data_IF_457139324483
#
_entry.id   IF_457139324483
#
_cell.length_a   1.000
_cell.length_b   1.000
_cell.length_c   1.000
_cell.angle_alpha   90.00
_cell.angle_beta   90.00
_cell.angle_gamma   90.00
#
_symmetry.space_group_name_H-M   'P 1'
#
loop_
_entity.id
_entity.type
_entity.pdbx_description
1 polymer ?
#
# COMPACT_ATOMS: atom_id res chain seq x y z
N UNK A 1 -0.65 0.04 15.98
CA UNK A 1 -0.82 1.26 14.83
C UNK A 1 -0.20 1.16 13.61
N UNK A 2 1.33 1.60 13.25
CA UNK A 2 1.56 1.45 11.98
C UNK A 2 1.44 0.22 10.99
N UNK A 3 1.43 -1.30 11.58
CA UNK A 3 0.95 -2.04 10.85
C UNK A 3 -0.44 -2.25 10.40
N UNK A 4 -1.04 -1.75 10.73
CA UNK A 4 -2.61 -1.48 10.86
C UNK A 4 -2.72 -0.74 9.33
N UNK A 5 -2.30 0.63 9.73
CA UNK A 5 -2.44 1.41 8.40
C UNK A 5 -1.80 1.00 7.05
N UNK A 6 -0.16 0.21 7.73
CA UNK A 6 -0.09 -0.21 6.01
C UNK A 6 -0.57 -1.53 5.77
N UNK A 7 -1.38 -2.23 6.22
CA UNK A 7 -1.63 -3.17 6.14
C UNK A 7 -3.09 -2.68 5.21
N UNK A 8 -3.71 -1.96 5.39
CA UNK A 8 -4.76 -1.14 4.91
C UNK A 8 -4.80 -0.88 3.68
N UNK A 9 -3.44 -0.14 3.23
CA UNK A 9 -2.63 0.48 2.17
C UNK A 9 -2.78 -0.86 1.05
N UNK A 10 -1.49 -1.46 1.76
CA UNK A 10 -0.78 -2.73 0.96
C UNK A 10 -2.39 -3.92 0.41
N UNK A 11 -2.66 -4.25 1.73
CA UNK A 11 -3.23 -5.56 1.89
C UNK A 11 -4.78 -5.52 2.90
N UNK A 12 -5.55 -4.87 2.62
CA UNK A 12 -7.08 -4.33 3.22
C UNK A 12 -7.45 -5.62 4.12
N UNK A 13 -7.47 -6.97 2.94
CA UNK A 13 -8.24 -8.17 3.70
C UNK A 13 -7.50 -8.30 4.82
N UNK A 14 -5.94 -8.57 4.88
CA UNK A 14 -5.41 -9.02 6.20
C UNK A 14 -4.98 -8.09 7.20
N UNK A 15 -6.00 -6.45 7.24
CA UNK A 15 -5.60 -5.80 7.84
C UNK A 15 -6.82 -5.79 9.17
N UNK A 16 -7.87 -6.24 9.09
CA UNK A 16 -9.16 -6.65 10.08
C UNK A 16 -8.62 -8.10 10.57
N UNK A 17 -7.68 -8.85 10.41
CA UNK A 17 -7.18 -9.70 10.99
C UNK A 17 -6.05 -9.43 11.93
N UNK A 18 -4.76 -8.58 11.61
CA UNK A 18 -4.45 -7.89 12.47
C UNK A 18 -4.62 -6.94 13.22
N UNK A 19 -5.68 -6.13 12.92
CA UNK A 19 -6.40 -5.18 14.18
C UNK A 19 -7.52 -6.33 15.16
N UNK A 20 -7.63 -7.52 14.47
CA UNK A 20 -8.38 -8.29 16.12
C UNK A 20 -7.63 -9.26 17.38
N UNK A 21 -6.23 -9.16 16.26
CA UNK A 21 -4.63 -9.91 17.19
C UNK A 21 -4.47 -8.41 18.25
N UNK A 22 -4.75 -7.01 17.90
CA UNK A 22 -3.21 -6.42 18.48
C UNK A 22 -4.48 -5.69 19.75
N UNK A 23 -6.06 -5.59 19.62
CA UNK A 23 -6.96 -5.10 20.57
C UNK A 23 -6.46 -5.60 22.05
N UNK A 24 -6.73 -6.91 22.36
CA UNK A 24 -6.39 -7.70 23.22
C UNK A 24 -4.91 -7.39 24.21
N UNK A 25 -3.76 -6.72 23.32
CA UNK A 25 -2.26 -7.32 24.37
C UNK A 25 -1.69 -5.15 24.70
N UNK A 26 -2.61 -4.51 23.86
CA UNK A 26 -1.68 -3.07 23.84
C UNK A 26 -3.04 -2.01 24.47
N UNK A 27 -1.64 -1.33 25.04
CA UNK A 27 -2.58 -0.15 25.78
C UNK A 27 -2.72 0.50 24.76
N UNK A 28 -2.63 0.57 23.69
CA UNK A 28 -2.93 1.53 22.50
C UNK A 28 -4.24 1.95 21.97
N UNK A 29 -5.44 1.88 22.99
CA UNK A 29 -6.77 2.36 22.69
C UNK A 29 -6.67 3.83 21.76
N UNK A 30 -5.82 4.65 21.74
CA UNK A 30 -6.32 5.81 21.22
C UNK A 30 -5.79 5.61 20.04
N UNK A 31 -4.51 4.61 19.56
CA UNK A 31 -4.86 4.46 18.49
C UNK A 31 -5.74 3.24 17.75
N UNK A 32 -6.54 2.82 17.86
CA UNK A 32 -7.62 2.39 18.00
C UNK A 32 -8.79 3.03 17.50
N UNK A 33 -8.84 4.24 18.41
CA UNK A 33 -10.19 4.76 18.74
C UNK A 33 -9.68 5.84 17.65
N UNK A 34 -8.58 6.75 17.00
CA UNK A 34 -8.04 7.32 15.99
C UNK A 34 -8.69 6.57 14.33
N UNK A 35 -8.40 5.18 14.46
CA UNK A 35 -8.68 4.10 13.08
C UNK A 35 -10.30 4.10 12.98
N UNK A 36 -10.52 4.34 14.39
CA UNK A 36 -12.42 3.96 14.08
C UNK A 36 -12.85 4.43 13.10
N UNK A 37 -12.99 5.58 12.16
CA UNK A 37 -13.82 6.08 11.18
C UNK A 37 -12.81 5.35 9.99
N UNK A 38 -11.68 3.95 9.75
CA UNK A 38 -11.72 3.97 9.07
C UNK A 38 -12.53 2.98 8.48
N UNK A 39 -13.91 3.09 7.89
CA UNK A 39 -14.73 1.99 7.76
C UNK A 39 -15.77 2.17 6.17
N UNK A 40 -16.22 1.19 6.13
CA UNK A 40 -16.94 1.42 4.72
C UNK A 40 -16.47 0.80 3.58
N UNK A 41 -16.73 1.72 2.41
CA UNK A 41 -15.81 1.69 1.56
C UNK A 41 -14.40 2.40 1.32
N UNK A 42 -13.43 1.20 0.92
CA UNK A 42 -11.76 1.94 0.78
C UNK A 42 -12.05 2.85 -0.66
N UNK A 43 -11.44 3.78 -0.35
CA UNK A 43 -10.95 4.76 -1.59
C UNK A 43 -9.28 4.81 -1.78
N UNK A 44 -9.14 4.95 -3.62
CA UNK A 44 -8.17 4.90 -4.03
C UNK A 44 -7.00 6.39 -3.43
N UNK A 45 -5.92 5.87 -3.18
CA UNK A 45 -4.87 6.73 -2.10
C UNK A 45 -3.83 6.22 -2.91
N UNK A 46 -3.34 7.63 -3.14
CA UNK A 46 -1.58 7.67 -3.84
C UNK A 46 -0.74 8.81 -3.49
N UNK A 47 0.63 7.77 -2.42
CA UNK A 47 1.39 8.75 -1.90
C UNK A 47 3.07 8.52 -2.85
N UNK A 48 3.16 10.05 -3.26
CA UNK A 48 4.67 9.90 -4.26
C UNK A 48 6.13 9.38 -3.24
N UNK A 49 4.98 9.66 -1.61
CA UNK A 49 7.00 9.17 -1.17
C UNK A 49 5.94 7.27 -0.36
N UNK A 50 7.35 6.79 -0.42
CA UNK A 50 6.69 5.17 0.07
C UNK A 50 6.86 5.17 1.33
N UNK A 51 7.34 6.16 2.22
CA UNK A 51 7.59 5.76 3.69
C UNK A 51 6.60 7.31 4.39
N UNK A 52 5.65 7.70 3.35
CA UNK A 52 4.21 8.25 3.92
C UNK A 52 3.24 7.05 3.45
N UNK A 53 1.85 6.72 3.87
CA UNK A 53 1.32 5.92 3.88
C UNK A 53 -0.06 6.73 3.98
N UNK A 54 -1.02 6.22 2.52
CA UNK A 54 -2.33 7.24 3.15
C UNK A 54 -2.99 6.25 2.68
N UNK A 55 -4.16 6.25 3.86
CA UNK A 55 -5.37 5.54 3.52
C UNK A 55 -6.76 6.73 3.64
N UNK A 56 -7.69 5.87 2.76
CA UNK A 56 -9.07 6.67 3.00
C UNK A 56 -10.18 5.82 2.89
N UNK A 57 -11.36 6.12 3.55
CA UNK A 57 -12.56 5.17 3.34
C UNK A 57 -13.69 6.35 3.25
N UNK A 58 -14.57 6.07 2.64
CA UNK A 58 -16.10 6.04 2.99
C UNK A 58 -16.91 5.84 3.75
N UNK A 59 -16.78 6.23 4.70
CA UNK A 59 -17.75 5.50 6.00
C UNK A 59 -19.61 6.10 5.93
N UNK A 60 -19.49 6.85 5.22
CA UNK A 60 -21.14 7.29 4.31
C UNK A 60 -20.98 8.45 3.17
N UNK A 61 -21.73 8.28 2.58
CA UNK A 61 -21.93 9.10 1.56
C UNK A 61 -21.64 10.23 1.33
N UNK A 62 -21.82 11.15 2.91
CA UNK A 62 -21.22 12.45 2.82
C UNK A 62 -20.01 12.85 3.98
N UNK A 63 -19.44 11.91 4.33
CA UNK A 63 -18.00 11.80 4.74
C UNK A 63 -16.88 10.58 4.25
N UNK A 64 -15.92 11.44 4.32
CA UNK A 64 -14.69 10.53 4.03
C UNK A 64 -13.98 10.74 5.25
N UNK A 65 -13.08 9.62 5.50
CA UNK A 65 -12.13 9.47 6.25
C UNK A 65 -10.69 9.46 5.77
N UNK A 66 -9.53 9.96 6.04
CA UNK A 66 -8.25 10.23 5.27
C UNK A 66 -7.16 9.87 6.52
N UNK A 67 -6.52 9.42 6.46
CA UNK A 67 -5.33 8.92 7.36
C UNK A 67 -3.92 9.11 6.90
N UNK A 68 -3.09 10.04 7.14
CA UNK A 68 -1.89 9.98 6.64
C UNK A 68 -0.86 9.56 7.61
N UNK A 69 0.47 8.79 7.36
CA UNK A 69 1.33 8.22 8.49
C UNK A 69 2.47 8.25 7.60
N UNK A 70 3.16 9.05 8.85
CA UNK A 70 4.86 9.37 8.50
C UNK A 70 5.31 7.90 9.09
N UNK A 71 5.87 7.19 8.43
CA UNK A 71 7.33 6.29 8.57
C UNK A 71 8.74 6.61 8.52
N UNK A 72 9.19 7.93 8.30
CA UNK A 72 10.22 8.57 8.29
C UNK A 72 10.71 8.44 10.11
N UNK A 73 12.15 8.53 10.15
CA UNK A 73 12.34 9.22 11.51
C UNK A 73 12.62 10.70 11.51
N UNK A 74 12.09 11.30 10.65
CA UNK A 74 12.38 12.86 10.38
C UNK A 74 10.53 13.71 10.28
N UNK A 75 10.87 14.57 10.01
CA UNK A 75 9.43 15.60 9.48
C UNK A 75 9.10 15.58 8.41
N UNK A 76 7.79 15.26 7.89
CA UNK A 76 7.55 16.11 6.23
C UNK A 76 6.64 16.57 6.11
N UNK A 77 6.99 17.22 5.34
CA UNK A 77 5.96 18.43 4.97
C UNK A 77 5.15 17.53 3.58
N UNK A 78 4.07 17.43 3.89
CA UNK A 78 2.86 17.18 3.15
C UNK A 78 1.89 18.09 2.35
N UNK A 79 1.37 17.72 0.70
CA UNK A 79 0.41 18.25 0.28
C UNK A 79 -0.91 16.93 0.05
N UNK A 80 -1.79 17.13 0.68
CA UNK A 80 -3.10 16.01 0.74
C UNK A 80 -3.68 16.81 -0.62
N UNK A 81 -4.12 16.38 -1.71
CA UNK A 81 -5.10 16.76 -2.84
C UNK A 81 -6.17 15.68 -2.86
N UNK A 82 -7.28 16.06 -3.09
CA UNK A 82 -8.60 15.03 -3.33
C UNK A 82 -8.88 15.34 -4.44
N UNK A 83 -9.81 14.12 -4.94
CA UNK A 83 -10.40 14.74 -6.50
C UNK A 83 -11.83 15.60 -5.80
N UNK A 84 -11.94 16.79 -6.02
CA UNK A 84 -12.70 17.98 -5.99
C UNK A 84 -12.62 19.02 -5.13
N UNK A 85 -13.18 19.68 -4.44
CA UNK A 85 -12.84 20.83 -3.29
C UNK A 85 -13.38 20.08 -2.51
N UNK A 86 -13.11 19.28 -1.75
CA UNK A 86 -13.60 18.62 -0.37
C UNK A 86 -12.98 19.95 0.95
N UNK A 87 -14.22 19.90 1.54
CA UNK A 87 -13.44 20.61 3.11
C UNK A 87 -13.62 19.71 4.32
N UNK A 88 -12.15 19.89 4.89
CA UNK A 88 -11.47 18.56 5.81
C UNK A 88 -12.53 19.58 6.96
N UNK A 89 -13.55 18.99 7.68
CA UNK A 89 -14.31 19.16 8.89
C UNK A 89 -13.19 19.27 10.14
N UNK A 90 -12.02 18.62 10.53
CA UNK A 90 -11.55 18.02 11.39
C UNK A 90 -10.71 17.23 11.29
N UNK A 91 -9.34 17.64 11.98
CA UNK A 91 -8.12 16.86 12.17
C UNK A 91 -7.91 16.21 13.60
N UNK A 92 -7.77 14.86 13.64
CA UNK A 92 -7.40 14.12 14.74
C UNK A 92 -5.81 13.91 14.85
N UNK A 93 -5.16 14.08 16.14
CA UNK A 93 -4.19 13.68 16.32
C UNK A 93 -3.71 12.99 17.62
N UNK A 94 -2.44 12.10 17.83
CA UNK A 94 -2.56 11.33 19.07
C UNK A 94 -1.67 12.71 19.80
N UNK A 95 -1.81 12.70 20.84
CA UNK A 95 -0.75 13.71 21.78
C UNK A 95 -0.39 12.68 22.99
N UNK A 96 0.27 13.21 24.14
CA UNK A 96 0.91 12.54 24.88
C UNK A 96 -0.29 12.26 25.98
N UNK A 97 -1.43 12.89 26.10
CA UNK A 97 -2.33 12.67 26.97
C UNK A 97 -4.03 11.79 26.19
N UNK A 98 -3.31 11.28 24.82
CA UNK A 98 -4.66 10.71 24.66
C UNK A 98 -5.19 12.07 22.65
N UNK A 99 -6.53 11.96 22.32
CA UNK A 99 -6.87 11.57 21.10
C UNK A 99 -7.17 13.43 21.12
N UNK A 100 -6.39 14.67 20.42
CA UNK A 100 -6.41 15.80 20.21
C UNK A 100 -7.24 15.66 18.65
N UNK A 101 -8.38 16.45 19.08
CA UNK A 101 -9.27 16.52 17.86
C UNK A 101 -9.29 18.31 17.82
N UNK A 102 -8.98 18.71 16.45
CA UNK A 102 -8.85 20.74 16.46
C UNK A 102 -9.71 20.18 14.87
N UNK A 103 -10.44 21.59 15.06
CA UNK A 103 -10.96 21.79 13.60
C UNK A 103 -9.67 22.46 12.93
N UNK A 104 -10.24 22.40 11.10
CA UNK A 104 -8.22 21.85 10.55
C UNK A 104 -7.69 23.18 10.95
N UNK A 105 -6.41 23.45 10.74
CA UNK A 105 -5.83 24.41 10.82
C UNK A 105 -4.45 24.28 9.69
N UNK A 106 -5.31 23.45 8.72
CA UNK A 106 -4.69 23.74 7.18
C UNK A 106 -4.56 24.77 6.60
N UNK A 107 -3.41 24.83 5.74
CA UNK A 107 -3.84 25.81 4.96
C UNK A 107 -4.90 25.54 3.84
N UNK A 108 -5.92 25.78 3.47
CA UNK A 108 -6.20 25.30 1.78
C UNK A 108 -6.07 26.12 0.88
N UNK A 109 -5.04 25.62 0.41
CA UNK A 109 -4.83 25.67 -1.37
C UNK A 109 -5.57 25.58 -2.48
N UNK A 110 -6.13 25.76 -3.23
CA UNK A 110 -6.94 25.31 -4.49
C UNK A 110 -7.88 24.38 -4.51
N UNK A 111 -7.52 23.29 -4.25
CA UNK A 111 -7.29 21.62 -4.53
C UNK A 111 -7.17 20.67 -2.88
N UNK A 112 -6.46 21.47 -2.03
CA UNK A 112 -6.01 20.54 -1.52
C UNK A 112 -5.32 21.08 0.27
N UNK A 113 -4.48 20.39 0.86
CA UNK A 113 -4.81 20.52 2.26
C UNK A 113 -2.88 20.44 2.41
N UNK A 114 -2.08 21.26 2.80
CA UNK A 114 -0.94 21.60 3.24
C UNK A 114 -0.54 21.59 4.49
N UNK A 115 0.20 20.71 5.34
CA UNK A 115 1.02 20.16 6.58
C UNK A 115 1.85 19.95 6.79
N UNK A 116 2.35 19.76 8.24
CA UNK A 116 3.46 18.73 8.93
C UNK A 116 2.94 17.91 9.24
N UNK A 117 3.59 16.46 9.03
CA UNK A 117 3.63 15.17 9.77
C UNK A 117 5.15 15.30 10.65
N UNK A 118 4.72 15.00 12.11
CA UNK A 118 6.12 14.38 12.80
C UNK A 118 6.59 12.99 12.83
N UNK A 119 7.52 12.83 13.05
CA UNK A 119 8.65 11.48 12.67
C UNK A 119 7.71 10.25 13.38
N UNK A 120 7.38 9.36 12.96
CA UNK A 120 6.51 8.40 13.20
C UNK A 120 5.24 8.41 13.81
N UNK A 121 4.25 9.47 13.10
CA UNK A 121 2.83 9.98 13.55
C UNK A 121 1.95 9.66 12.43
N UNK A 122 0.90 9.80 13.14
CA UNK A 122 -0.30 9.67 12.26
C UNK A 122 -1.54 10.96 12.33
N UNK A 123 -2.03 11.13 11.41
CA UNK A 123 -2.93 12.63 11.26
C UNK A 123 -4.14 12.09 10.33
N UNK A 124 -5.31 12.01 11.41
CA UNK A 124 -6.88 11.84 10.71
C UNK A 124 -7.30 13.25 10.82
N UNK A 125 -8.04 13.27 9.02
CA UNK A 125 -8.45 14.42 8.26
C UNK A 125 -9.93 13.67 7.87
N UNK A 126 -11.05 14.80 8.52
CA UNK A 126 -12.58 13.94 7.93
C UNK A 126 -13.53 15.48 7.00
N UNK A 127 -13.85 14.55 6.11
CA UNK A 127 -14.26 15.72 5.00
C UNK A 127 -15.67 15.40 4.80
N UNK A 128 -16.39 16.36 4.50
CA UNK A 128 -17.74 16.14 4.51
C UNK A 128 -18.02 16.52 2.67
N UNK A 129 -18.17 15.71 2.49
CA UNK A 129 -18.68 15.29 0.76
C UNK A 129 -20.01 15.50 0.37
N UNK A 130 -20.06 16.41 -0.79
CA UNK A 130 -21.03 16.42 -1.32
C UNK A 130 -22.12 14.95 -1.82
N UNK A 131 -23.13 14.93 -1.78
CA UNK A 131 -24.32 13.52 -1.65
C UNK A 131 -23.91 12.98 -3.36
N UNK A 132 -23.05 13.59 -4.22
CA UNK A 132 -23.30 12.62 -5.54
C UNK A 132 -21.80 12.97 -6.12
N UNK A 133 -20.50 12.63 -5.48
CA UNK A 133 -19.39 12.97 -6.32
C UNK A 133 -19.75 11.16 -6.75
N UNK A 134 -19.53 11.77 -7.98
CA UNK A 134 -19.06 10.74 -8.93
C UNK A 134 -18.40 9.23 -8.88
N UNK A 135 -18.19 7.81 -8.95
CA UNK A 135 -17.57 7.13 -7.99
C UNK A 135 -16.88 6.21 -8.99
N UNK A 136 -15.87 5.85 -9.37
CA UNK A 136 -15.32 4.64 -10.15
C UNK A 136 -15.13 3.31 -8.97
N UNK A 137 -15.42 1.68 -9.68
CA UNK A 137 -14.85 1.16 -8.70
C UNK A 137 -13.63 0.72 -9.33
N UNK A 138 -12.41 0.57 -8.72
CA UNK A 138 -11.56 -0.19 -8.74
C UNK A 138 -11.63 -1.25 -7.68
N UNK A 139 -11.22 -2.66 -8.97
CA UNK A 139 -11.17 -3.98 -8.47
C UNK A 139 -9.72 -4.50 -8.39
N UNK A 140 -9.12 -4.44 -7.39
CA UNK A 140 -8.06 -5.28 -7.01
C UNK A 140 -7.87 -6.71 -6.98
N UNK A 141 -7.22 -7.99 -7.42
CA UNK A 141 -7.29 -9.06 -7.34
C UNK A 141 -5.61 -9.62 -7.48
N UNK A 142 -4.78 -9.93 -5.64
CA UNK A 142 -3.97 -10.69 -5.76
C UNK A 142 -3.42 -12.31 -6.05
N UNK A 143 -2.81 -12.99 -7.33
CA UNK A 143 -2.62 -13.61 -7.89
C UNK A 143 -2.05 -14.24 -7.13
N UNK A 144 -1.16 -15.30 -6.63
CA UNK A 144 -0.34 -16.08 -5.71
C UNK A 144 0.86 -16.51 -6.72
N UNK A 145 2.19 -16.47 -6.57
CA UNK A 145 3.20 -17.60 -7.31
C UNK A 145 2.96 -18.78 -6.86
N UNK A 146 3.38 -20.06 -7.38
CA UNK A 146 3.19 -21.44 -6.44
C UNK A 146 4.70 -21.10 -5.84
N UNK A 147 4.56 -21.29 -4.12
CA UNK A 147 5.48 -21.40 -3.44
C UNK A 147 5.68 -20.32 -2.44
N UNK A 148 6.39 -20.16 -1.70
CA UNK A 148 7.10 -19.66 -1.13
C UNK A 148 8.18 -19.93 0.34
N UNK A 149 8.84 -18.88 0.45
CA UNK A 149 9.98 -18.83 1.53
C UNK A 149 11.38 -19.61 0.77
N UNK A 150 11.45 -18.81 -0.31
CA UNK A 150 12.70 -19.57 -0.89
C UNK A 150 13.98 -18.93 -0.94
N UNK A 151 15.20 -19.33 -0.52
CA UNK A 151 16.85 -18.45 -0.97
C UNK A 151 17.20 -19.39 -1.94
N UNK A 152 17.70 -18.19 -2.26
CA UNK A 152 18.18 -18.01 -3.78
C UNK A 152 19.53 -18.15 -3.11
N UNK A 153 19.95 -19.70 -3.83
CA UNK A 153 21.54 -20.42 -4.23
C UNK A 153 22.17 -19.66 -5.46
N UNK A 154 23.71 -19.46 -5.40
CA UNK A 154 24.44 -19.03 -6.54
C UNK A 154 24.34 -20.15 -7.86
N UNK A 155 24.71 -19.93 -9.31
CA UNK A 155 24.02 -20.38 -9.77
C UNK A 155 22.61 -21.49 -10.07
N UNK A 156 21.89 -21.35 -9.33
CA UNK A 156 20.83 -22.08 -8.82
C UNK A 156 19.42 -20.71 -9.57
N UNK A 157 19.12 -20.74 -10.99
CA UNK A 157 17.76 -19.98 -10.72
C UNK A 157 16.78 -20.53 -10.39
N UNK A 158 16.19 -19.60 -9.32
CA UNK A 158 14.50 -19.96 -8.84
C UNK A 158 13.58 -19.85 -9.79
N UNK A 159 12.88 -19.70 -10.29
CA UNK A 159 11.50 -20.06 -11.24
C UNK A 159 10.19 -20.22 -10.49
N UNK A 160 9.45 -18.89 -10.59
CA UNK A 160 8.24 -18.84 -9.76
C UNK A 160 7.29 -18.84 -10.83
N UNK A 161 5.91 -19.51 -11.15
CA UNK A 161 4.88 -19.46 -11.29
C UNK A 161 3.62 -18.99 -11.41
N UNK A 162 3.51 -18.18 -11.70
CA UNK A 162 1.59 -17.01 -11.50
C UNK A 162 0.85 -17.99 -12.59
N UNK A 163 -0.33 -18.68 -12.51
CA UNK A 163 -1.37 -18.79 -13.29
C UNK A 163 -2.20 -17.99 -13.47
N UNK A 164 -2.73 -17.26 -14.66
CA UNK A 164 -4.12 -16.39 -14.90
C UNK A 164 -4.91 -17.50 -15.61
N UNK A 165 -6.56 -16.82 -15.03
CA UNK A 165 -7.45 -17.62 -16.00
C UNK A 165 -7.91 -16.74 -17.07
N UNK A 166 -8.72 -17.13 -17.87
CA UNK A 166 -8.89 -16.09 -19.33
C UNK A 166 -10.06 -15.26 -18.84
N UNK A 167 -10.71 -15.51 -17.23
CA UNK A 167 -11.80 -14.04 -16.65
C UNK A 167 -10.72 -13.42 -16.17
N UNK A 168 -9.47 -13.52 -15.52
CA UNK A 168 -8.59 -12.82 -15.20
C UNK A 168 -7.87 -11.88 -15.78
N UNK A 169 -7.64 -12.43 -17.04
CA UNK A 169 -7.24 -11.68 -17.96
C UNK A 169 -8.58 -10.72 -18.96
N UNK A 170 -9.32 -11.03 -18.84
CA UNK A 170 -10.54 -10.18 -19.46
C UNK A 170 -10.69 -8.67 -18.92
N UNK A 171 -10.75 -8.06 -18.98
CA UNK A 171 -10.92 -6.53 -18.12
C UNK A 171 -9.76 -5.95 -17.24
N UNK A 172 -9.06 -6.20 -17.47
CA UNK A 172 -7.54 -5.81 -16.42
C UNK A 172 -7.72 -4.49 -17.08
N UNK A 173 -7.39 -3.55 -16.48
CA UNK A 173 -7.13 -2.53 -16.93
C UNK A 173 -5.83 -1.66 -16.57
N UNK A 174 -5.09 -2.81 -15.29
CA UNK A 174 -3.66 -2.47 -15.06
C UNK A 174 -2.95 -4.03 -14.04
N UNK A 175 -1.87 -3.58 -13.90
CA UNK A 175 -0.85 -4.61 -13.35
C UNK A 175 0.06 -4.37 -12.41
N UNK A 176 0.59 -4.94 -11.45
CA UNK A 176 1.70 -4.76 -10.40
C UNK A 176 2.38 -6.36 -10.07
N UNK A 177 3.47 -6.24 -10.21
CA UNK A 177 4.41 -7.39 -9.85
C UNK A 177 4.33 -6.81 -7.79
N UNK A 178 4.05 -7.83 -7.38
CA UNK A 178 4.08 -7.10 -5.55
C UNK A 178 5.31 -8.74 -5.23
N UNK A 179 6.09 -8.58 -4.51
CA UNK A 179 7.32 -8.76 -4.00
C UNK A 179 7.61 -8.88 -2.84
N UNK A 180 7.85 -9.45 -1.90
CA UNK A 180 8.21 -10.03 -0.38
C UNK A 180 9.34 -10.51 -0.54
N UNK A 181 10.63 -9.76 -0.30
CA UNK A 181 11.78 -9.81 -0.04
C UNK A 181 12.71 -9.81 0.89
N UNK A 182 14.07 -10.21 0.93
CA UNK A 182 14.95 -9.82 1.48
C UNK A 182 16.19 -9.80 1.10
N UNK A 183 16.68 -8.81 1.10
CA UNK A 183 18.49 -7.82 0.95
C UNK A 183 18.42 -8.60 -1.12
N UNK A 184 17.54 -8.09 -1.78
CA UNK A 184 17.06 -8.53 -3.21
C UNK A 184 18.20 -7.98 -3.67
N UNK A 185 18.08 -5.99 -3.53
CA UNK A 185 18.42 -5.00 -4.07
C UNK A 185 19.11 -4.99 -5.41
N UNK A 186 20.66 -4.97 -5.92
CA UNK A 186 21.35 -4.78 -7.37
C UNK A 186 21.86 -6.38 -7.09
N UNK A 187 21.64 -7.55 -6.47
CA UNK A 187 22.08 -8.56 -6.37
C UNK A 187 21.82 -10.30 -7.41
N UNK A 188 20.20 -9.92 -7.99
CA UNK A 188 19.97 -10.74 -8.48
C UNK A 188 19.24 -10.09 -9.56
N UNK A 189 19.33 -10.95 -10.94
CA UNK A 189 18.57 -10.89 -11.98
C UNK A 189 17.52 -11.27 -12.03
N UNK A 190 16.15 -10.28 -12.55
CA UNK A 190 15.50 -10.60 -12.49
C UNK A 190 14.34 -10.88 -13.99
N UNK A 191 13.95 -11.89 -14.47
CA UNK A 191 13.12 -12.06 -15.67
C UNK A 191 11.78 -12.00 -15.11
N UNK A 192 10.53 -11.64 -15.94
CA UNK A 192 9.43 -11.61 -16.04
C UNK A 192 9.11 -12.41 -17.35
N UNK A 193 8.88 -13.44 -17.40
CA UNK A 193 8.01 -13.94 -18.95
C UNK A 193 8.95 -14.09 -20.07
N UNK A 194 10.77 -14.28 -19.29
CA UNK A 194 11.93 -14.11 -20.17
C UNK A 194 12.41 -12.79 -20.25
N UNK A 195 11.66 -12.07 -20.59
CA UNK A 195 12.14 -10.11 -20.46
C UNK A 195 12.93 -9.98 -19.42
N UNK A 196 13.70 -9.00 -19.43
CA UNK A 196 14.65 -8.38 -18.21
C UNK A 196 13.72 -7.29 -17.73
N UNK A 197 13.55 -7.42 -16.30
CA UNK A 197 13.16 -7.13 -15.51
C UNK A 197 13.25 -6.46 -14.45
N UNK A 198 13.88 -5.00 -14.85
CA UNK A 198 14.44 -4.15 -13.59
C UNK A 198 13.53 -3.96 -12.65
N UNK A 199 14.15 -4.47 -11.16
CA UNK A 199 13.35 -4.46 -9.88
C UNK A 199 14.76 -3.33 -8.94
N UNK A 200 14.05 -2.08 -8.62
CA UNK A 200 14.73 -1.16 -7.82
C UNK A 200 14.96 -1.54 -6.25
N UNK A 201 15.99 -1.23 -5.80
CA UNK A 201 16.21 -1.51 -4.67
C UNK A 201 15.24 -0.96 -3.68
N UNK A 202 14.26 -1.45 -2.63
CA UNK A 202 13.47 -1.30 -2.32
C UNK A 202 14.33 -0.65 -0.54
N UNK A 203 14.49 0.10 0.71
CA UNK A 203 14.47 -0.27 1.88
C UNK A 203 13.39 -1.00 2.77
N UNK A 204 12.11 -1.15 1.97
CA UNK A 204 11.37 -2.26 2.17
C UNK A 204 11.37 -3.41 2.09
N UNK A 205 10.79 -5.07 2.83
CA UNK A 205 10.76 -5.92 2.47
C UNK A 205 10.21 -6.49 1.01
N UNK A 206 8.54 -5.58 0.84
CA UNK A 206 7.87 -5.36 0.40
C UNK A 206 8.07 -4.60 -0.91
N UNK A 207 8.48 -4.85 -2.10
CA UNK A 207 8.62 -4.49 -3.63
C UNK A 207 7.29 -4.14 -4.37
N UNK A 208 6.54 -3.76 -4.80
CA UNK A 208 5.72 -3.32 -5.59
C UNK A 208 5.99 -2.36 -7.32
N UNK A 209 6.02 -2.84 -8.18
CA UNK A 209 6.26 -2.12 -9.58
C UNK A 209 5.36 -2.46 -10.63
N UNK A 210 4.70 -1.45 -11.16
CA UNK A 210 4.21 -1.37 -11.89
C UNK A 210 4.37 -2.89 -13.37
N UNK A 211 3.13 -3.57 -13.57
CA UNK A 211 3.33 -4.53 -15.30
C UNK A 211 2.38 -3.82 -16.13
N UNK A 212 2.93 -4.17 -17.48
CA UNK A 212 2.38 -3.52 -18.77
C UNK A 212 1.28 -4.99 -18.91
N UNK A 213 -0.24 -4.70 -18.69
CA UNK A 213 -1.35 -5.32 -19.23
C UNK A 213 -0.92 -6.36 -20.36
N UNK A 214 -0.16 -5.81 -21.33
CA UNK A 214 -0.03 -6.65 -22.55
C UNK A 214 1.52 -7.99 -22.59
N UNK A 215 1.96 -7.63 -21.34
CA UNK A 215 2.68 -8.93 -21.27
C UNK A 215 2.52 -9.73 -20.10
N UNK A 216 1.17 -9.82 -19.69
CA UNK A 216 0.54 -10.90 -18.97
C UNK A 216 0.32 -11.84 -20.09
N UNK A 217 0.24 -13.55 -19.40
CA UNK A 217 -0.29 -14.64 -20.41
C UNK A 217 -1.19 -15.14 -19.07
N UNK A 218 -1.54 -16.28 -19.37
CA UNK A 218 -1.86 -17.34 -19.07
C UNK A 218 -1.33 -18.01 -18.07
N UNK A 219 0.06 -18.19 -18.31
CA UNK A 219 0.96 -18.67 -17.42
C UNK A 219 2.07 -17.54 -17.30
N UNK A 220 2.54 -17.09 -16.47
CA UNK A 220 3.57 -16.20 -15.79
C UNK A 220 4.75 -16.81 -15.21
N UNK A 221 5.63 -16.57 -15.50
CA UNK A 221 7.31 -16.39 -15.59
C UNK A 221 7.66 -15.54 -14.76
N UNK A 222 8.61 -16.09 -13.17
CA UNK A 222 9.47 -15.18 -12.45
C UNK A 222 10.30 -15.66 -12.30
N UNK A 223 11.63 -15.43 -13.19
CA UNK A 223 13.05 -16.10 -12.91
C UNK A 223 13.62 -14.88 -11.97
N UNK A 224 14.80 -15.60 -11.15
CA UNK A 224 15.52 -14.90 -10.18
C UNK A 224 17.36 -16.10 -10.41
N UNK A 225 17.81 -15.32 -10.71
CA UNK A 225 19.09 -15.58 -10.90
C UNK A 225 20.08 -14.54 -9.87
N UNK A 226 20.63 -15.54 -8.67
CA UNK A 226 21.64 -14.63 -7.97
C UNK A 226 23.06 -14.41 -8.61
N UNK A 227 22.98 -13.28 -8.49
CA UNK A 227 24.59 -12.79 -9.10
C UNK A 227 26.09 -13.08 -8.46
N UNK A 228 27.23 -13.49 -9.45
CA UNK A 228 28.17 -13.88 -8.68
C UNK A 228 28.77 -13.10 -8.03
N UNK A 229 29.73 -13.53 -6.84
CA UNK A 229 30.24 -13.17 -5.57
C UNK A 229 29.50 -12.30 -5.02
N UNK A 230 27.76 -12.51 -4.82
CA UNK A 230 27.56 -12.04 -3.95
C UNK A 230 27.17 -13.10 -2.31
N UNK A 231 27.73 -12.92 -1.47
CA UNK A 231 27.73 -13.16 -0.15
C UNK A 231 26.78 -13.57 1.10
N UNK A 232 25.49 -12.43 0.75
CA UNK A 232 24.51 -12.41 1.65
C UNK A 232 23.21 -13.43 1.18
N UNK A 233 22.69 -13.77 2.07
CA UNK A 233 21.73 -14.97 1.47
C UNK A 233 20.63 -14.01 1.34
N UNK A 234 19.90 -14.49 0.44
CA UNK A 234 18.89 -13.41 -0.59
C UNK A 234 17.71 -14.55 -0.59
N UNK A 235 16.46 -13.76 0.14
CA UNK A 235 15.32 -14.41 0.42
C UNK A 235 14.11 -13.85 -0.78
N UNK A 236 12.99 -14.74 -1.29
CA UNK A 236 11.99 -14.45 -2.22
C UNK A 236 10.61 -15.56 -0.96
N UNK A 237 10.51 -14.23 -0.09
CA UNK A 237 9.23 -14.97 0.34
C UNK A 237 7.83 -15.19 -0.17
N UNK A 238 7.57 -14.13 -0.94
CA UNK A 238 6.47 -14.61 -1.40
C UNK A 238 6.73 -13.68 -3.11
N UNK A 239 6.07 -14.13 -4.26
CA UNK A 239 6.05 -13.09 -5.40
C UNK A 239 4.26 -13.31 -6.03
N UNK A 240 3.62 -12.61 -6.21
CA UNK A 240 2.33 -11.87 -6.85
C UNK A 240 2.37 -11.15 -8.01
N UNK A 241 0.91 -11.65 -9.04
CA UNK A 241 0.36 -10.59 -9.21
C UNK A 241 -0.67 -9.70 -9.22
N UNK A 242 -0.60 -8.50 -8.93
CA UNK A 242 -1.86 -7.49 -8.62
C UNK A 242 -2.83 -7.75 -9.79
N UNK A 243 -3.76 -7.73 -10.05
CA UNK A 243 -4.19 -7.21 -11.38
C UNK A 243 -5.42 -5.80 -10.96
N UNK A 244 -5.77 -5.25 -11.83
CA UNK A 244 -6.86 -3.97 -11.50
C UNK A 244 -7.95 -4.02 -12.36
N UNK A 245 -8.81 -3.90 -12.18
CA UNK A 245 -10.23 -3.64 -12.83
C UNK A 245 -10.80 -2.35 -12.56
N UNK A 246 -10.96 -1.79 -13.58
CA UNK A 246 -11.83 -0.20 -13.45
C UNK A 246 -13.26 -0.24 -14.10
N UNK A 247 -14.46 -0.09 -13.03
CA UNK A 247 -15.42 -0.26 -13.57
C UNK A 247 -16.64 1.08 -13.34
#
# INVERSE_FOLDING_TARGET
MRDIVHLIDVMPDKAIHRASHEAQESSDGFAFRLLKPLRGELLTTTSSDPRVWVVATAPSEKTWCVVVFNDRPTEVQFDLTTLGQLRASQTVVIEDAGLVRTPVALEQHNRGYAGLLKPKSVQQFVFDVPAQAPRGVIREQQVPASGVLHELAAGKPLMLEIALTPEQLAGVTGARLRLVQQNLARRVDVKFNGEPLAVEPTQSWLHEQPLEVKSLRAKNTLQFTLREGVADKVTINAASIVLVTKK
#
